data_IF_263737091273
#
_entry.id   IF_263737091273
#
_cell.length_a   1.000
_cell.length_b   1.000
_cell.length_c   1.000
_cell.angle_alpha   90.00
_cell.angle_beta   90.00
_cell.angle_gamma   90.00
#
_symmetry.space_group_name_H-M   'P 1'
#
loop_
_entity.id
_entity.type
_entity.pdbx_description
1 polymer ?
#
# COMPACT_ATOMS: atom_id res chain seq x y z
N UNK A 1 -75.38 7.18 7.65
CA UNK A 1 -74.28 7.60 7.81
C UNK A 1 -73.02 6.94 7.68
N UNK A 2 -72.29 6.58 7.05
CA UNK A 2 -71.49 7.50 5.96
C UNK A 2 -70.21 8.26 7.07
N UNK A 3 -69.19 7.99 7.41
CA UNK A 3 -67.82 8.33 7.55
C UNK A 3 -66.79 7.37 6.83
N UNK A 4 -66.03 8.01 5.54
CA UNK A 4 -64.78 7.34 5.26
C UNK A 4 -63.82 8.53 5.64
N UNK A 5 -62.90 7.64 6.43
CA UNK A 5 -61.63 8.45 6.62
C UNK A 5 -60.36 7.49 5.93
N UNK A 6 -59.64 7.37 4.89
CA UNK A 6 -58.70 6.63 4.22
C UNK A 6 -57.62 7.25 4.74
N UNK A 7 -56.50 6.54 5.55
CA UNK A 7 -55.20 6.69 5.99
C UNK A 7 -54.02 6.32 5.14
N UNK A 8 -52.85 7.33 4.34
CA UNK A 8 -52.71 6.78 3.08
C UNK A 8 -51.28 6.27 3.90
N UNK A 9 -50.60 5.18 2.60
CA UNK A 9 -49.34 4.77 2.57
C UNK A 9 -48.14 5.08 3.33
N UNK A 10 -47.51 4.31 4.03
CA UNK A 10 -46.22 4.47 4.52
C UNK A 10 -45.70 3.07 4.13
N UNK A 11 -44.81 2.53 3.06
CA UNK A 11 -44.18 1.70 2.84
C UNK A 11 -42.16 2.01 3.32
N UNK A 12 -41.62 1.37 4.27
CA UNK A 12 -40.62 1.63 4.70
C UNK A 12 -39.32 0.97 3.17
N UNK A 13 -38.80 1.89 3.12
CA UNK A 13 -37.61 2.08 2.21
C UNK A 13 -36.68 1.53 3.20
N UNK A 14 -36.40 -0.23 2.96
CA UNK A 14 -35.28 -0.40 3.05
C UNK A 14 -33.51 0.51 2.61
N UNK A 15 -32.96 0.99 2.98
CA UNK A 15 -32.07 1.82 2.91
C UNK A 15 -30.82 0.45 3.16
N UNK A 16 -30.58 -0.05 2.23
CA UNK A 16 -29.36 -0.81 1.87
C UNK A 16 -28.22 0.05 2.05
N UNK A 17 -27.48 0.27 3.12
CA UNK A 17 -26.53 0.91 3.08
C UNK A 17 -25.17 0.05 2.14
N UNK A 18 -23.96 0.90 1.96
CA UNK A 18 -23.19 0.30 1.18
C UNK A 18 -22.45 -0.31 2.40
N UNK A 19 -21.32 -1.11 1.67
CA UNK A 19 -20.45 -1.80 2.63
C UNK A 19 -19.60 -0.52 2.95
N UNK A 20 -19.38 -0.43 4.38
CA UNK A 20 -18.37 0.39 4.80
C UNK A 20 -16.83 -0.13 4.51
N UNK A 21 -16.28 0.53 3.93
CA UNK A 21 -14.83 -0.26 3.52
C UNK A 21 -13.86 -0.25 5.02
N UNK A 22 -13.86 -1.69 5.45
CA UNK A 22 -13.21 -1.40 6.69
C UNK A 22 -12.10 -1.19 6.31
N UNK A 23 -11.53 -0.12 7.59
CA UNK A 23 -10.19 0.37 7.33
C UNK A 23 -9.27 -0.74 8.97
N UNK A 24 -8.68 -1.51 7.93
CA UNK A 24 -7.64 -2.27 9.12
C UNK A 24 -7.30 -1.91 10.39
N UNK A 25 -7.24 -2.70 11.81
CA UNK A 25 -7.20 -2.31 12.61
C UNK A 25 -5.59 -1.69 12.86
N UNK A 26 -5.17 -1.39 14.02
CA UNK A 26 -4.04 -0.42 14.24
C UNK A 26 -2.78 -0.97 14.14
N UNK A 27 -2.32 -0.42 13.59
CA UNK A 27 -0.91 -0.89 13.03
C UNK A 27 0.61 -1.07 14.17
N UNK A 28 -0.07 -2.48 14.36
CA UNK A 28 1.74 -2.33 14.97
C UNK A 28 3.42 -2.55 14.14
N UNK A 29 3.63 -1.91 14.22
CA UNK A 29 4.82 -1.76 13.12
C UNK A 29 6.00 -2.69 13.32
N UNK A 30 6.10 -3.44 12.24
CA UNK A 30 6.58 -4.89 11.77
C UNK A 30 5.70 -5.71 10.77
N UNK A 31 5.55 -5.32 9.97
CA UNK A 31 4.62 -5.86 8.74
C UNK A 31 5.00 -5.59 7.34
N UNK A 32 5.26 -6.69 6.76
CA UNK A 32 5.14 -7.06 5.55
C UNK A 32 3.87 -7.09 4.44
N UNK A 33 4.07 -6.24 3.59
CA UNK A 33 3.19 -5.85 2.24
C UNK A 33 3.09 -6.10 1.33
N UNK A 34 2.85 -7.38 0.36
CA UNK A 34 3.11 -7.94 -0.72
C UNK A 34 1.95 -7.31 -2.05
N UNK A 35 2.42 -7.19 -3.38
CA UNK A 35 1.37 -7.49 -4.75
C UNK A 35 1.93 -8.08 -5.52
N UNK A 36 1.07 -8.82 -6.17
CA UNK A 36 1.12 -9.41 -7.51
C UNK A 36 0.54 -9.52 -8.18
N UNK A 37 0.36 -10.03 -9.93
CA UNK A 37 0.12 -9.88 -11.03
C UNK A 37 -1.94 -9.71 -10.78
N UNK A 38 -2.14 -10.30 -9.67
CA UNK A 38 -3.32 -10.58 -8.90
C UNK A 38 -4.10 -9.36 -8.49
N UNK A 39 -3.40 -9.04 -7.04
CA UNK A 39 -3.61 -7.93 -6.49
C UNK A 39 -2.57 -7.03 -6.32
N UNK A 40 -2.40 -5.95 -7.98
CA UNK A 40 -1.59 -5.11 -8.43
C UNK A 40 -1.20 -3.81 -7.24
N UNK A 41 -1.65 -3.89 -6.18
CA UNK A 41 -2.15 -2.44 -5.60
C UNK A 41 -2.57 -2.17 -4.22
N UNK A 42 -1.78 -1.93 -2.66
CA UNK A 42 -1.83 -2.27 -2.07
C UNK A 42 -1.55 -0.96 -1.11
N UNK A 43 -2.70 -0.49 -0.08
CA UNK A 43 -2.39 1.03 0.44
C UNK A 43 -2.31 0.45 2.19
N UNK A 44 -1.45 1.23 2.70
CA UNK A 44 -1.04 1.02 4.00
C UNK A 44 -1.23 2.16 4.85
N UNK A 45 -1.63 2.64 5.86
CA UNK A 45 -1.54 4.11 6.39
C UNK A 45 -1.13 3.33 8.38
N UNK A 46 -0.39 3.86 8.47
CA UNK A 46 0.09 3.77 10.04
C UNK A 46 -1.13 4.44 10.98
N UNK A 47 -0.82 4.11 12.41
CA UNK A 47 -1.33 4.47 13.59
C UNK A 47 -1.15 6.37 13.42
N UNK A 48 -1.29 6.76 14.59
CA UNK A 48 -0.80 8.44 14.60
C UNK A 48 0.29 8.22 15.78
N UNK A 49 1.41 9.14 15.29
CA UNK A 49 3.20 8.72 16.41
C UNK A 49 3.03 9.80 16.06
N UNK A 50 3.31 9.95 17.42
CA UNK A 50 4.07 11.39 18.16
C UNK A 50 5.63 11.30 17.91
N UNK A 51 6.37 12.02 16.41
CA UNK A 51 7.62 11.86 16.75
C UNK A 51 7.91 13.59 16.77
N UNK A 52 9.63 13.34 16.95
CA UNK A 52 10.22 14.27 17.14
C UNK A 52 11.59 14.47 15.82
N UNK A 53 12.41 15.21 15.80
CA UNK A 53 13.33 14.78 14.47
C UNK A 53 14.63 13.92 14.94
N UNK A 54 14.61 13.58 15.96
CA UNK A 54 15.53 12.46 16.17
C UNK A 54 15.11 11.11 16.04
N UNK A 55 13.39 10.94 15.44
CA UNK A 55 12.96 9.55 15.38
C UNK A 55 12.42 9.59 14.18
N UNK A 56 13.01 8.52 13.72
CA UNK A 56 12.97 8.16 11.61
C UNK A 56 11.94 6.94 11.63
N UNK A 57 10.61 7.04 10.62
CA UNK A 57 10.22 5.98 10.39
C UNK A 57 10.82 5.39 9.19
N UNK A 58 11.16 4.02 9.54
CA UNK A 58 12.60 3.23 8.38
C UNK A 58 11.80 2.24 7.92
N UNK A 59 11.79 2.02 6.62
CA UNK A 59 10.94 1.05 5.51
C UNK A 59 11.66 0.26 4.32
N UNK A 60 12.02 -0.58 4.21
CA UNK A 60 12.57 -1.34 3.85
C UNK A 60 11.73 -1.88 1.91
N UNK A 61 12.14 -1.58 0.96
CA UNK A 61 11.25 -2.44 0.01
C UNK A 61 11.81 -3.35 -1.43
N UNK A 62 11.33 -4.13 -1.78
CA UNK A 62 11.71 -4.69 -3.18
C UNK A 62 10.89 -4.53 -4.19
N UNK A 63 11.17 -3.80 -5.53
CA UNK A 63 10.45 -3.80 -6.46
C UNK A 63 11.18 -4.94 -7.79
N UNK A 64 9.66 -5.35 -7.94
CA UNK A 64 10.95 -6.61 -8.86
C UNK A 64 10.21 -6.59 -10.04
N UNK A 65 9.19 -6.28 -10.62
CA UNK A 65 9.09 -6.07 -11.97
C UNK A 65 8.90 -4.41 -12.32
N UNK A 66 8.41 -4.63 -13.69
CA UNK A 66 8.38 -2.75 -14.55
C UNK A 66 6.93 -2.28 -13.99
N UNK A 67 7.36 -0.97 -13.86
CA UNK A 67 5.98 -0.39 -13.39
C UNK A 67 5.53 -0.51 -12.12
N UNK A 68 6.39 -0.76 -11.57
CA UNK A 68 5.57 -1.12 -10.03
C UNK A 68 6.72 0.16 -9.19
N UNK A 69 5.74 0.87 -8.37
CA UNK A 69 6.02 2.20 -7.77
C UNK A 69 5.72 1.83 -6.37
N UNK A 70 6.56 2.72 -5.24
CA UNK A 70 6.04 2.68 -3.95
C UNK A 70 6.10 4.03 -3.90
N UNK A 71 4.87 4.85 -3.38
CA UNK A 71 4.87 5.77 -2.67
C UNK A 71 4.82 6.33 -1.40
N UNK A 72 5.69 6.73 -0.46
CA UNK A 72 5.55 7.15 0.86
C UNK A 72 5.42 8.14 1.21
N UNK A 73 4.07 8.51 1.99
CA UNK A 73 3.82 9.64 2.33
C UNK A 73 4.01 9.55 3.66
N UNK A 74 4.37 11.55 4.24
CA UNK A 74 4.56 11.84 5.68
C UNK A 74 3.61 12.84 5.68
N UNK A 75 2.55 12.45 6.77
CA UNK A 75 1.72 13.55 6.55
C UNK A 75 1.46 14.20 8.19
N UNK A 76 1.52 15.47 8.52
CA UNK A 76 1.73 16.37 9.43
C UNK A 76 -0.22 15.94 9.75
N UNK A 77 -0.48 15.66 11.65
CA UNK A 77 -1.23 15.92 11.75
C UNK A 77 -1.11 17.08 12.75
N UNK A 78 -2.68 17.95 12.33
CA UNK A 78 -2.85 19.12 12.96
C UNK A 78 -3.55 20.52 12.27
N UNK A 79 -3.76 21.44 12.92
CA UNK A 79 -3.95 22.76 12.56
C UNK A 79 -2.80 23.17 11.16
N UNK A 80 -3.62 23.38 9.69
CA UNK A 80 -2.07 23.49 8.74
C UNK A 80 -1.18 22.35 8.46
N UNK A 81 -1.79 21.06 8.96
CA UNK A 81 -0.72 20.21 8.16
C UNK A 81 -0.77 19.62 7.03
N UNK A 82 0.08 19.02 6.69
CA UNK A 82 0.13 18.80 4.66
C UNK A 82 1.23 17.44 4.66
N UNK A 83 1.14 17.08 3.98
CA UNK A 83 1.75 15.85 3.18
C UNK A 83 3.16 15.86 2.46
N UNK A 84 4.07 15.82 2.95
CA UNK A 84 5.27 15.27 1.47
C UNK A 84 5.21 13.83 0.93
N UNK A 85 5.61 13.28 -0.10
CA UNK A 85 5.80 12.35 -0.84
C UNK A 85 6.95 11.83 -1.15
N UNK A 86 7.62 10.60 -0.72
CA UNK A 86 8.65 10.07 -1.05
C UNK A 86 8.06 8.81 -2.21
N UNK A 87 8.91 9.04 -3.22
CA UNK A 87 8.62 8.00 -4.50
C UNK A 87 9.94 7.26 -4.62
N UNK A 88 9.87 6.08 -5.02
CA UNK A 88 10.31 4.93 -5.08
C UNK A 88 9.85 4.08 -6.57
N UNK A 89 10.97 3.94 -7.80
CA UNK A 89 10.10 3.24 -8.66
C UNK A 89 10.87 1.99 -9.14
N UNK A 90 10.70 1.00 -10.06
CA UNK A 90 11.46 0.18 -10.57
C UNK A 90 12.28 0.42 -11.80
N UNK A 91 13.60 0.86 -11.81
CA UNK A 91 14.58 1.05 -12.72
C UNK A 91 15.15 0.12 -13.76
N UNK A 92 14.07 0.61 -15.12
CA UNK A 92 14.31 0.21 -16.09
C UNK A 92 16.13 -0.51 -16.52
N UNK A 93 16.52 0.83 -16.68
CA UNK A 93 18.23 0.24 -17.08
C UNK A 93 19.07 -0.86 -16.20
N UNK A 94 18.68 -0.82 -15.34
CA UNK A 94 19.44 -2.00 -15.04
C UNK A 94 19.48 -3.65 -14.72
N UNK A 95 17.86 -3.45 -15.07
CA UNK A 95 17.02 -4.70 -15.64
C UNK A 95 17.02 -5.69 -14.48
N UNK A 96 17.63 -5.50 -13.41
CA UNK A 96 17.26 -6.03 -11.73
C UNK A 96 16.45 -5.54 -10.51
N UNK A 97 16.14 -5.85 -10.24
CA UNK A 97 15.31 -5.98 -8.81
C UNK A 97 15.79 -4.70 -8.81
N UNK A 98 14.49 -3.38 -8.54
CA UNK A 98 14.97 -2.00 -7.42
C UNK A 98 14.54 -2.31 -6.02
N UNK A 99 15.56 -3.04 -5.17
CA UNK A 99 16.00 -3.05 -3.75
C UNK A 99 16.66 -1.98 -3.00
N UNK A 100 16.33 -1.71 -1.59
CA UNK A 100 16.24 -0.13 -0.89
C UNK A 100 15.73 -0.08 0.49
N UNK A 101 16.54 0.65 0.95
CA UNK A 101 16.37 0.78 2.56
C UNK A 101 15.85 2.37 2.95
N UNK A 102 14.73 3.24 3.41
CA UNK A 102 14.86 4.61 3.02
C UNK A 102 13.81 4.90 4.31
N UNK A 103 13.67 6.10 4.80
CA UNK A 103 13.15 6.81 5.70
C UNK A 103 12.75 7.66 6.20
N UNK A 104 11.39 7.90 6.48
CA UNK A 104 10.87 9.08 6.67
C UNK A 104 11.62 10.10 7.85
N UNK A 105 11.38 11.72 7.51
CA UNK A 105 12.21 11.71 8.99
C UNK A 105 10.79 13.39 9.41
N UNK A 106 10.56 13.19 10.23
CA UNK A 106 9.82 14.79 10.90
C UNK A 106 10.68 15.96 11.15
N UNK A 107 10.34 16.90 10.20
CA UNK A 107 10.98 18.50 10.11
C UNK A 107 10.95 19.38 11.43
N UNK A 108 9.90 18.92 12.36
CA UNK A 108 9.65 20.03 13.73
C UNK A 108 10.69 19.31 14.17
N UNK A 109 11.38 20.13 14.97
CA UNK A 109 12.25 19.51 15.71
C UNK A 109 11.52 18.98 17.35
N UNK A 110 10.45 19.68 17.74
CA UNK A 110 9.29 19.35 18.75
C UNK A 110 8.46 18.00 18.30
N UNK A 111 7.78 17.48 19.33
CA UNK A 111 6.99 16.34 18.89
C UNK A 111 6.10 16.83 18.37
N UNK A 112 5.25 15.96 16.89
CA UNK A 112 4.44 16.28 16.67
C UNK A 112 3.55 14.85 16.25
N UNK A 113 2.63 15.30 15.52
CA UNK A 113 1.68 14.02 15.62
C UNK A 113 1.44 13.83 13.86
N UNK A 114 2.38 12.56 13.55
CA UNK A 114 2.80 12.12 12.36
C UNK A 114 1.46 10.80 12.05
N UNK A 115 1.50 10.62 10.41
CA UNK A 115 0.54 9.90 10.10
C UNK A 115 1.43 9.54 8.68
N UNK A 116 1.64 8.41 8.57
CA UNK A 116 2.37 7.35 7.10
C UNK A 116 1.47 7.29 6.31
N UNK A 117 1.18 6.87 5.41
CA UNK A 117 1.14 6.10 4.30
C UNK A 117 1.35 5.74 2.85
N UNK A 118 1.63 4.61 2.78
CA UNK A 118 2.08 3.79 1.68
C UNK A 118 1.06 3.16 0.58
N UNK A 119 1.79 3.77 -0.78
CA UNK A 119 0.98 3.22 -2.03
C UNK A 119 2.37 2.35 -2.72
N UNK A 120 2.26 0.96 -2.52
CA UNK A 120 2.82 0.09 -3.04
C UNK A 120 1.94 0.01 -4.52
N UNK A 121 1.87 0.12 -5.59
CA UNK A 121 0.99 0.06 -6.76
C UNK A 121 2.03 -0.45 -8.43
N UNK A 122 1.63 -1.54 -8.82
CA UNK A 122 1.92 -1.82 -10.47
C UNK A 122 1.23 -1.29 -11.48
N UNK A 123 1.20 -0.01 -11.81
CA UNK A 123 0.44 0.78 -13.06
C UNK A 123 0.17 -0.28 -14.27
N UNK A 124 -1.00 -0.73 -14.37
CA UNK A 124 -2.09 -1.37 -15.60
C UNK A 124 -1.08 -0.94 -16.70
N UNK A 125 -1.03 -1.88 -17.90
CA UNK A 125 -0.60 -1.71 -18.87
C UNK A 125 -1.97 -0.75 -19.50
N UNK A 126 -1.97 0.13 -20.44
CA UNK A 126 -2.92 0.58 -20.92
C UNK A 126 -2.95 0.18 -22.23
N UNK A 127 -4.31 -1.12 -22.15
CA UNK A 127 -4.29 -1.60 -22.90
C UNK A 127 -5.73 -0.85 -23.31
N UNK A 128 -6.35 -0.54 -24.85
CA UNK A 128 -7.04 0.20 -25.41
C UNK A 128 -8.39 -0.34 -24.81
N UNK A 129 -8.50 -1.54 -24.32
CA UNK A 129 -9.95 -2.66 -23.71
C UNK A 129 -9.94 -3.34 -23.08
N UNK A 130 -10.44 -2.64 -21.14
CA UNK A 130 -10.37 -2.99 -20.31
C UNK A 130 -11.32 -4.25 -20.19
N UNK A 131 -11.86 -4.79 -21.04
CA UNK A 131 -12.48 -6.35 -21.04
C UNK A 131 -11.50 -7.26 -21.66
N UNK A 132 -10.39 -7.01 -22.48
CA UNK A 132 -9.49 -7.78 -22.65
C UNK A 132 -8.64 -8.12 -21.78
N UNK A 133 -8.14 -7.01 -20.73
CA UNK A 133 -7.50 -7.24 -19.44
C UNK A 133 -8.07 -8.10 -18.50
N UNK A 134 -9.32 -7.86 -18.60
CA UNK A 134 -10.35 -9.21 -17.10
C UNK A 134 -10.42 -10.67 -18.21
N UNK A 135 -10.41 -10.50 -19.30
CA UNK A 135 -10.05 -11.91 -20.00
C UNK A 135 -8.98 -12.22 -19.49
N UNK A 136 -7.99 -11.60 -19.58
CA UNK A 136 -6.40 -11.79 -19.57
C UNK A 136 -6.29 -12.67 -18.17
N UNK A 137 -6.77 -11.71 -17.35
CA UNK A 137 -6.55 -11.99 -15.95
C UNK A 137 -7.20 -13.37 -15.64
N UNK A 138 -8.79 -13.14 -16.01
CA UNK A 138 -9.62 -14.86 -15.93
C UNK A 138 -8.01 -15.91 -16.26
N UNK A 139 -8.00 -15.81 -17.73
CA UNK A 139 -7.06 -16.85 -18.62
C UNK A 139 -6.08 -17.57 -17.70
N UNK A 140 -5.45 -16.27 -17.26
CA UNK A 140 -4.12 -16.67 -16.26
C UNK A 140 -4.64 -17.41 -14.84
N UNK A 141 -5.65 -17.49 -14.87
CA UNK A 141 -6.49 -18.01 -13.22
C UNK A 141 -6.88 -19.57 -13.47
N UNK A 142 -7.21 -19.82 -14.83
CA UNK A 142 -7.58 -20.94 -15.32
C UNK A 142 -6.97 -22.16 -15.97
N UNK A 143 -5.21 -21.27 -16.72
CA UNK A 143 -4.65 -21.92 -17.59
C UNK A 143 -3.93 -23.47 -16.30
N UNK A 144 -3.60 -23.31 -15.45
CA UNK A 144 -2.35 -24.05 -14.63
C UNK A 144 -2.89 -24.45 -13.05
N UNK A 145 -4.49 -24.70 -13.14
CA UNK A 145 -4.59 -24.50 -11.87
C UNK A 145 -3.99 -24.46 -10.44
N UNK A 146 -2.97 -23.35 -10.85
CA UNK A 146 -2.46 -23.00 -9.70
C UNK A 146 -2.52 -21.31 -9.79
N UNK A 147 -3.35 -20.72 -8.90
CA UNK A 147 -3.06 -19.33 -8.99
C UNK A 147 -1.70 -18.92 -8.35
N UNK A 148 -0.75 -18.58 -10.06
CA UNK A 148 0.43 -17.98 -9.16
C UNK A 148 0.48 -16.31 -9.42
N UNK A 149 0.47 -16.22 -8.06
CA UNK A 149 0.38 -15.05 -7.59
C UNK A 149 1.68 -14.64 -7.34
N UNK A 150 2.58 -14.74 -8.35
CA UNK A 150 4.12 -13.97 -8.50
C UNK A 150 4.13 -12.74 -7.82
N UNK A 151 4.72 -12.59 -6.31
CA UNK A 151 5.29 -11.11 -5.58
C UNK A 151 6.12 -10.52 -7.03
N UNK A 152 5.46 -9.28 -7.65
CA UNK A 152 5.84 -8.20 -7.94
C UNK A 152 6.33 -6.97 -7.18
N UNK A 153 6.20 -6.74 -6.03
CA UNK A 153 6.55 -5.79 -5.07
C UNK A 153 6.41 -6.36 -3.83
N UNK A 154 7.26 -5.62 -2.79
CA UNK A 154 7.04 -6.27 -1.57
C UNK A 154 7.60 -4.48 -0.46
N UNK A 155 6.84 -4.26 0.70
CA UNK A 155 7.20 -3.26 1.40
C UNK A 155 7.14 -3.75 2.85
N UNK A 156 8.13 -3.40 3.35
CA UNK A 156 8.52 -3.65 4.70
C UNK A 156 8.56 -2.94 5.92
N UNK A 157 7.56 -2.47 6.56
CA UNK A 157 7.49 -1.49 7.64
C UNK A 157 8.38 -2.13 8.85
N UNK A 158 9.68 -1.04 8.77
CA UNK A 158 10.59 -1.56 9.95
C UNK A 158 10.13 -1.32 11.16
N UNK A 159 9.41 0.00 11.27
CA UNK A 159 9.56 0.76 12.59
C UNK A 159 9.76 1.64 13.01
N UNK A 160 9.58 2.65 14.22
CA UNK A 160 10.57 4.04 14.28
C UNK A 160 11.56 3.53 15.01
N UNK A 161 12.63 4.43 14.43
CA UNK A 161 13.98 4.10 14.99
C UNK A 161 14.93 5.46 15.09
N UNK A 162 15.64 5.22 16.09
CA UNK A 162 16.63 6.74 16.02
C UNK A 162 17.09 7.05 14.06
N UNK A 163 17.09 7.93 14.19
CA UNK A 163 17.60 8.94 12.85
C UNK A 163 18.96 8.19 12.56
N UNK A 164 19.73 8.52 13.66
CA UNK A 164 21.09 7.92 13.32
C UNK A 164 21.80 6.54 12.86
N UNK A 165 20.60 5.51 12.98
CA UNK A 165 20.50 4.21 13.26
C UNK A 165 19.66 3.31 11.87
N UNK A 166 19.43 4.07 11.06
CA UNK A 166 18.24 3.89 10.04
C UNK A 166 19.05 3.53 8.76
N UNK A 167 19.11 2.27 8.05
CA UNK A 167 18.89 1.74 7.07
C UNK A 167 20.52 1.56 6.76
N UNK A 168 20.71 0.47 7.64
CA UNK A 168 22.45 -0.31 7.52
C UNK A 168 21.98 -1.25 6.39
N UNK A 169 23.02 -1.23 5.53
CA UNK A 169 22.69 -2.19 3.95
C UNK A 169 23.26 -3.63 4.44
N UNK A 170 24.32 -3.83 5.29
CA UNK A 170 24.30 -4.98 6.27
C UNK A 170 23.32 -6.18 6.44
N UNK A 171 22.24 -5.70 6.59
CA UNK A 171 20.99 -6.71 7.13
C UNK A 171 19.87 -6.70 6.41
N UNK A 172 19.87 -5.84 4.79
CA UNK A 172 18.56 -6.49 3.97
C UNK A 172 18.90 -7.79 3.53
N UNK A 173 17.91 -8.32 3.36
CA UNK A 173 17.85 -9.64 2.67
C UNK A 173 17.71 -9.78 1.44
N UNK A 174 19.15 -10.39 1.49
CA UNK A 174 19.86 -10.62 0.06
C UNK A 174 18.69 -11.52 -0.69
N UNK A 175 17.78 -11.40 -2.24
CA UNK A 175 17.27 -12.28 -2.41
C UNK A 175 17.72 -13.09 -2.59
N UNK A 176 17.18 -14.65 -3.10
CA UNK A 176 17.27 -15.89 -2.88
C UNK A 176 18.28 -15.82 -4.37
N UNK A 177 19.59 -15.81 -4.44
CA UNK A 177 20.05 -16.23 -5.46
C UNK A 177 19.10 -17.50 -6.33
N UNK A 178 18.49 -16.93 -6.81
CA UNK A 178 17.45 -18.22 -8.04
C UNK A 178 18.89 -19.09 -8.46
N UNK A 179 18.61 -20.41 -7.54
CA UNK A 179 19.98 -21.57 -8.11
C UNK A 179 19.78 -21.46 -9.46
N UNK A 180 20.98 -21.16 -10.45
CA UNK A 180 20.86 -21.96 -11.63
C UNK A 180 20.76 -23.59 -11.25
N UNK A 181 19.87 -24.30 -12.01
CA UNK A 181 19.77 -25.51 -12.02
C UNK A 181 20.15 -25.81 -13.69
N UNK A 182 22.09 -25.70 -13.58
CA UNK A 182 22.62 -26.23 -15.01
C UNK A 182 23.13 -27.30 -14.38
#
# INVERSE_FOLDING_TARGET
LQMQLYLSLLLPLLVVAPPVPEIPESSQLKATYAISDLTPKVFVRTDELELNSTSCLQYSFNLMAERVKLKAYECLMGENGYCIMNKHAYVRKSGKATVGCSSLRPWYRHSKTYTFYFTLERRERKYGNRVQLKRKRARKVRSDGHIDAKKVGELILDGVRPCSEVCNFEEMPVPPKQARID
#
